data_IF_581450849594
#
_entry.id   IF_581450849594
#
_cell.length_a   1.000
_cell.length_b   1.000
_cell.length_c   1.000
_cell.angle_alpha   90.00
_cell.angle_beta   90.00
_cell.angle_gamma   90.00
#
_symmetry.space_group_name_H-M   'P 1'
#
loop_
_entity.id
_entity.type
_entity.pdbx_description
1 polymer ?
#
# COMPACT_ATOMS: atom_id res chain seq x y z
N UNK A 1 -20.86 17.30 -4.23
CA UNK A 1 -19.89 18.47 -3.20
C UNK A 1 -19.04 17.71 -2.68
N UNK A 2 -18.64 16.24 -2.77
CA UNK A 2 -17.58 15.23 -2.55
C UNK A 2 -16.37 15.23 -3.41
N UNK A 3 -17.58 15.11 -4.47
CA UNK A 3 -16.38 14.67 -5.88
C UNK A 3 -15.44 16.28 -5.76
N UNK A 4 -16.38 17.32 -5.83
CA UNK A 4 -15.52 18.40 -6.14
C UNK A 4 -14.43 18.85 -4.58
N UNK A 5 -14.48 18.06 -3.46
CA UNK A 5 -13.49 18.32 -2.23
C UNK A 5 -12.06 16.89 -2.42
N UNK A 6 -12.97 15.99 -3.29
CA UNK A 6 -12.03 14.99 -3.77
C UNK A 6 -11.15 15.47 -4.58
N UNK A 7 -11.52 16.09 -5.37
CA UNK A 7 -10.69 17.02 -7.01
C UNK A 7 -10.51 18.07 -6.26
N UNK A 8 -10.17 19.04 -5.41
CA UNK A 8 -9.44 20.10 -4.99
C UNK A 8 -8.44 19.16 -4.02
N UNK A 9 -8.56 18.01 -3.45
CA UNK A 9 -7.73 17.89 -2.62
C UNK A 9 -6.51 16.95 -3.53
N UNK A 10 -7.12 16.03 -4.71
CA UNK A 10 -6.41 15.42 -5.86
C UNK A 10 -5.03 16.55 -6.08
N UNK A 11 -5.64 18.04 -6.44
CA UNK A 11 -5.06 19.15 -6.73
C UNK A 11 -3.86 19.64 -5.70
N UNK A 12 -4.31 19.59 -4.66
CA UNK A 12 -2.99 19.84 -3.27
C UNK A 12 -2.04 18.94 -3.34
N UNK A 13 -2.43 17.78 -3.22
CA UNK A 13 -1.32 16.59 -3.01
C UNK A 13 -0.86 16.54 -4.08
N UNK A 14 -1.36 16.80 -5.57
CA UNK A 14 -0.85 16.55 -7.07
C UNK A 14 0.19 17.93 -6.62
N UNK A 15 0.24 19.12 -6.47
CA UNK A 15 0.67 20.46 -6.29
C UNK A 15 2.12 20.05 -5.33
N UNK A 16 1.61 19.61 -4.24
CA UNK A 16 3.14 19.09 -3.33
C UNK A 16 3.89 17.26 -3.86
N UNK A 17 3.42 16.86 -4.61
CA UNK A 17 4.33 16.15 -5.16
C UNK A 17 4.55 16.24 -5.94
N UNK A 18 3.86 17.38 -7.08
CA UNK A 18 5.00 18.10 -8.30
C UNK A 18 5.94 18.93 -7.61
N UNK A 19 5.73 19.71 -6.88
CA UNK A 19 6.80 20.51 -6.00
C UNK A 19 7.94 19.43 -5.66
N UNK A 20 7.46 18.28 -4.56
CA UNK A 20 8.24 17.51 -4.31
C UNK A 20 9.45 16.72 -5.09
N UNK A 21 8.58 16.20 -6.32
CA UNK A 21 9.42 16.11 -7.68
C UNK A 21 10.65 16.58 -8.30
N UNK A 22 9.96 18.33 -7.93
CA UNK A 22 11.11 19.25 -8.62
C UNK A 22 12.19 19.29 -7.50
N UNK A 23 11.94 19.49 -6.18
CA UNK A 23 12.82 19.48 -5.73
C UNK A 23 14.64 18.44 -5.58
N UNK A 24 15.63 18.94 -5.27
CA UNK A 24 17.07 18.55 -5.21
C UNK A 24 16.70 17.43 -4.01
N UNK A 25 16.94 16.58 -4.59
CA UNK A 25 17.06 15.20 -3.07
C UNK A 25 17.93 14.25 -3.57
N UNK A 26 19.44 14.59 -3.29
CA UNK A 26 20.32 13.70 -3.53
C UNK A 26 20.28 12.03 -3.48
N UNK A 27 19.76 12.30 -1.82
CA UNK A 27 19.62 10.60 -1.96
C UNK A 27 17.99 10.40 -1.29
N UNK A 28 17.44 11.13 -2.21
CA UNK A 28 15.39 10.53 -2.89
C UNK A 28 15.18 10.98 -1.37
N UNK A 29 15.43 11.80 -0.42
CA UNK A 29 14.91 11.86 0.91
C UNK A 29 14.17 13.26 0.57
N UNK A 30 13.25 13.61 1.38
CA UNK A 30 12.58 15.34 1.18
C UNK A 30 11.76 15.03 2.27
N UNK A 31 12.08 16.48 3.06
CA UNK A 31 11.51 17.07 4.04
C UNK A 31 10.53 18.23 3.74
N UNK A 32 9.27 17.94 4.30
CA UNK A 32 8.48 19.07 4.11
C UNK A 32 8.13 19.78 5.86
N UNK A 33 8.27 20.70 5.73
CA UNK A 33 7.92 21.86 6.71
C UNK A 33 6.17 21.98 7.15
N UNK A 34 5.38 20.41 7.40
CA UNK A 34 4.22 20.33 7.93
C UNK A 34 3.98 19.84 9.28
N UNK A 35 3.18 20.09 9.85
CA UNK A 35 3.01 20.16 11.53
C UNK A 35 2.33 18.51 11.36
N UNK A 36 1.77 18.18 10.63
CA UNK A 36 0.54 16.61 10.19
C UNK A 36 1.68 16.03 10.62
N UNK A 37 1.88 14.80 10.77
CA UNK A 37 2.61 13.60 10.78
C UNK A 37 2.07 12.72 9.47
N UNK A 38 3.15 13.19 8.53
CA UNK A 38 2.82 12.35 7.34
C UNK A 38 4.22 12.01 6.78
N UNK A 39 4.05 10.76 6.37
CA UNK A 39 5.38 9.58 5.07
C UNK A 39 4.71 9.42 4.13
N UNK A 40 5.29 9.58 3.12
CA UNK A 40 4.62 8.65 1.72
C UNK A 40 5.63 8.16 1.27
N UNK A 41 6.10 7.57 0.29
CA UNK A 41 6.76 7.14 -1.04
C UNK A 41 6.11 7.65 -2.45
N UNK A 42 7.10 8.52 -2.90
CA UNK A 42 6.37 9.03 -4.04
C UNK A 42 7.18 8.19 -5.48
N UNK A 43 6.50 7.71 -6.17
CA UNK A 43 7.02 7.13 -7.83
C UNK A 43 7.49 7.86 -8.31
N UNK A 44 8.43 7.87 -9.73
CA UNK A 44 9.01 8.52 -10.08
C UNK A 44 10.60 8.09 -10.03
N UNK A 45 11.55 9.07 -11.12
CA UNK A 45 12.93 8.04 -12.03
C UNK A 45 13.99 9.84 -11.64
N UNK A 46 14.63 9.45 -10.46
CA UNK A 46 14.68 8.53 -9.41
C UNK A 46 12.88 9.22 -8.64
N UNK A 47 12.68 7.48 -7.90
CA UNK A 47 11.44 7.67 -6.70
C UNK A 47 12.03 8.68 -5.39
N UNK A 48 10.94 9.37 -4.88
CA UNK A 48 11.76 9.94 -3.82
C UNK A 48 10.64 9.46 -2.51
N UNK A 49 11.45 9.60 -1.39
CA UNK A 49 10.87 9.15 0.01
C UNK A 49 10.02 11.39 0.66
N UNK A 50 9.03 11.29 1.29
CA UNK A 50 8.58 12.99 1.66
C UNK A 50 8.27 12.57 2.96
N UNK A 51 8.77 13.16 3.88
CA UNK A 51 8.65 13.27 5.26
C UNK A 51 8.19 14.60 5.63
N UNK A 52 7.18 14.66 7.02
CA UNK A 52 7.16 15.78 7.18
C UNK A 52 7.66 16.00 8.49
N UNK A 53 7.82 17.34 9.16
CA UNK A 53 8.54 17.84 10.62
C UNK A 53 7.43 17.42 11.41
N UNK A 54 6.45 17.27 11.26
CA UNK A 54 5.24 16.76 12.15
C UNK A 54 5.67 15.12 12.65
N UNK A 55 6.18 14.58 11.66
CA UNK A 55 6.01 12.98 11.72
C UNK A 55 7.70 12.84 11.93
N UNK A 56 9.24 13.70 11.84
CA UNK A 56 10.32 13.30 12.47
C UNK A 56 9.60 13.68 13.73
N UNK A 57 8.89 14.73 14.25
CA UNK A 57 9.02 15.33 15.69
C UNK A 57 8.48 14.21 16.55
N UNK A 58 7.66 13.50 16.07
CA UNK A 58 6.68 11.79 16.44
C UNK A 58 7.80 10.67 17.16
N UNK A 59 8.42 11.17 16.26
CA UNK A 59 9.68 9.42 16.57
C UNK A 59 10.97 9.72 16.53
N UNK A 60 11.74 8.56 17.34
CA UNK A 60 13.55 9.23 17.46
C UNK A 60 14.10 8.77 16.51
N UNK A 61 15.69 8.62 16.74
CA UNK A 61 16.19 8.56 15.69
C UNK A 61 16.40 6.96 15.17
N UNK A 62 16.11 6.28 15.96
CA UNK A 62 16.04 5.13 15.02
C UNK A 62 14.06 4.74 14.61
N UNK A 63 13.55 5.02 14.75
CA UNK A 63 12.65 5.00 14.65
C UNK A 63 12.16 5.75 12.92
N UNK A 64 13.14 6.83 12.99
CA UNK A 64 13.51 7.28 11.48
C UNK A 64 13.52 6.38 10.58
N UNK A 65 14.87 5.70 10.73
CA UNK A 65 15.64 4.95 9.93
C UNK A 65 14.37 3.69 9.48
N UNK A 66 13.85 3.30 10.91
CA UNK A 66 12.80 2.49 10.23
C UNK A 66 11.64 3.04 9.38
N UNK A 67 10.75 3.83 9.56
CA UNK A 67 9.86 4.98 8.90
C UNK A 67 10.98 4.83 7.50
N UNK A 68 11.71 5.21 7.29
CA UNK A 68 12.58 5.04 5.62
C UNK A 68 12.88 4.20 5.07
N UNK A 69 12.78 3.00 6.09
CA UNK A 69 12.68 1.69 5.40
C UNK A 69 11.76 1.39 5.07
N UNK A 70 10.26 1.39 5.58
CA UNK A 70 9.53 1.17 5.26
C UNK A 70 9.03 1.80 3.94
N UNK A 71 9.29 3.41 3.52
CA UNK A 71 9.18 4.02 2.75
C UNK A 71 9.51 3.57 1.02
N UNK A 72 10.99 3.30 1.52
CA UNK A 72 12.17 2.88 0.61
C UNK A 72 11.62 1.76 -0.14
N UNK A 73 11.12 0.69 1.19
CA UNK A 73 10.15 -0.34 0.29
C UNK A 73 9.09 -0.25 -0.65
N UNK A 74 8.43 0.48 -1.05
CA UNK A 74 7.58 0.69 -1.46
C UNK A 74 7.76 1.16 -2.87
N UNK A 75 9.41 1.94 -2.80
CA UNK A 75 9.81 2.43 -4.15
C UNK A 75 10.09 1.22 -4.43
N UNK A 76 11.18 0.61 -3.87
CA UNK A 76 11.69 -0.68 -4.37
C UNK A 76 10.55 -1.48 -4.99
N UNK A 77 9.86 -2.14 -3.87
CA UNK A 77 8.58 -2.48 -4.44
C UNK A 77 7.74 -2.63 -5.56
N UNK A 78 8.06 -1.65 -5.84
CA UNK A 78 6.85 -0.67 -6.63
C UNK A 78 5.49 -1.07 -6.20
N UNK A 79 5.21 -0.89 -4.93
CA UNK A 79 3.99 -0.81 -4.39
C UNK A 79 3.07 -0.01 -5.04
N UNK A 80 3.34 1.00 -5.52
CA UNK A 80 2.25 1.73 -6.11
C UNK A 80 1.08 1.36 -7.19
N UNK A 81 2.13 0.35 -7.87
CA UNK A 81 1.61 -0.33 -9.25
C UNK A 81 0.82 -0.84 -8.89
N UNK A 82 0.99 -2.24 -8.02
CA UNK A 82 0.24 -2.93 -7.28
C UNK A 82 -1.22 -2.29 -7.18
N UNK A 83 -0.98 -1.40 -6.29
CA UNK A 83 -2.37 -0.52 -5.36
C UNK A 83 -3.08 -0.25 -6.85
N UNK A 84 -2.13 0.59 -7.73
CA UNK A 84 -3.01 1.15 -9.01
C UNK A 84 -3.87 -0.17 -9.55
N UNK A 85 -3.58 -1.13 -9.86
CA UNK A 85 -4.12 -2.29 -10.35
C UNK A 85 -5.50 -3.04 -10.04
N UNK A 86 -5.08 -2.97 -8.69
CA UNK A 86 -5.94 -3.59 -8.15
C UNK A 86 -7.37 -2.80 -8.18
N UNK A 87 -7.32 -1.52 -7.61
CA UNK A 87 -8.41 -0.17 -7.74
C UNK A 87 -8.71 -0.31 -8.91
N UNK A 88 -8.26 -0.46 -10.08
CA UNK A 88 -8.50 -0.48 -11.22
C UNK A 88 -9.45 -1.25 -11.67
N UNK A 89 -9.11 -2.61 -11.38
CA UNK A 89 -9.81 -3.59 -11.25
C UNK A 89 -10.57 -3.85 -10.69
N UNK A 90 -11.06 -3.04 -9.20
CA UNK A 90 -12.11 -2.82 -8.36
C UNK A 90 -13.30 -1.76 -8.96
N UNK A 91 -12.65 -0.84 -9.82
CA UNK A 91 -13.43 0.01 -10.55
C UNK A 91 -13.87 -0.53 -11.80
N UNK A 92 -13.35 -1.19 -12.37
CA UNK A 92 -14.42 -1.71 -13.62
C UNK A 92 -15.08 -3.04 -13.02
N UNK A 93 -14.83 -3.91 -11.83
CA UNK A 93 -15.88 -5.08 -11.37
C UNK A 93 -15.75 -4.60 -9.85
N UNK A 94 -16.91 -4.15 -9.38
CA UNK A 94 -17.33 -4.14 -7.86
C UNK A 94 -16.54 -5.11 -6.96
N UNK A 95 -17.01 -5.99 -7.84
CA UNK A 95 -16.62 -7.44 -6.22
C UNK A 95 -15.49 -7.67 -6.19
N UNK A 96 -14.52 -6.97 -6.95
CA UNK A 96 -12.87 -7.03 -6.62
C UNK A 96 -12.45 -5.88 -5.70
N UNK A 97 -13.28 -5.14 -4.95
CA UNK A 97 -12.85 -4.57 -3.42
C UNK A 97 -12.33 -4.83 -2.95
N UNK A 98 -12.97 -6.43 -2.36
CA UNK A 98 -12.39 -6.74 -1.18
C UNK A 98 -10.97 -7.39 -1.36
N UNK A 99 -10.86 -7.60 -2.92
CA UNK A 99 -9.28 -8.16 -3.15
C UNK A 99 -8.43 -6.99 -3.05
N UNK A 100 -8.79 -5.77 -3.39
CA UNK A 100 -7.94 -4.32 -3.37
C UNK A 100 -7.79 -4.29 -2.56
N UNK A 101 -8.45 -4.31 -0.80
CA UNK A 101 -8.32 -3.79 0.39
C UNK A 101 -7.21 -4.89 0.66
N UNK A 102 -7.32 -6.05 0.19
CA UNK A 102 -6.36 -7.48 0.83
C UNK A 102 -5.27 -6.90 0.16
N UNK A 103 -4.92 -6.32 -0.93
CA UNK A 103 -3.73 -6.08 -1.56
C UNK A 103 -3.08 -4.96 -1.19
N UNK A 104 -3.40 -3.83 -0.50
CA UNK A 104 -2.88 -2.99 -0.02
C UNK A 104 -2.51 -2.95 1.16
N UNK A 105 -3.59 -4.22 2.11
CA UNK A 105 -2.62 -4.72 3.83
C UNK A 105 -1.73 -5.26 3.20
N UNK A 106 -1.49 -6.32 2.03
CA UNK A 106 -0.52 -7.10 2.05
C UNK A 106 0.78 -6.19 1.75
N UNK A 107 0.53 -5.11 0.88
CA UNK A 107 1.71 -4.24 0.66
C UNK A 107 2.08 -3.55 2.04
N UNK A 108 1.37 -3.58 2.47
CA UNK A 108 2.09 -2.35 3.92
C UNK A 108 2.41 -4.06 4.78
N UNK A 109 2.13 -4.70 4.79
CA UNK A 109 2.36 -6.05 5.46
C UNK A 109 3.82 -6.26 4.99
N UNK A 110 4.09 -6.55 3.41
CA UNK A 110 5.51 -6.77 2.87
C UNK A 110 6.39 -5.62 3.33
N UNK A 111 6.43 -4.37 3.10
CA UNK A 111 7.08 -3.37 3.45
C UNK A 111 7.35 -3.08 5.05
N UNK A 112 6.68 -3.45 5.90
CA UNK A 112 6.67 -3.91 7.73
C UNK A 112 8.06 -4.97 7.64
N UNK A 113 8.00 -5.76 6.70
CA UNK A 113 8.43 -6.87 7.37
C UNK A 113 9.92 -6.94 6.16
N UNK A 114 9.86 -5.82 4.88
CA UNK A 114 10.89 -5.11 4.44
C UNK A 114 11.92 -4.48 5.24
N UNK A 115 11.05 -3.76 6.18
CA UNK A 115 11.48 -2.54 6.85
C UNK A 115 12.31 -3.51 8.46
N UNK A 116 11.68 -4.60 8.79
CA UNK A 116 11.98 -5.56 10.10
C UNK A 116 13.47 -6.07 9.68
N UNK A 117 13.32 -6.49 8.17
CA UNK A 117 15.29 -7.06 7.85
C UNK A 117 16.05 -6.17 7.65
N UNK A 118 16.05 -4.91 7.45
CA UNK A 118 16.49 -3.82 7.61
C UNK A 118 17.38 -3.02 8.96
N UNK A 119 16.12 -3.06 10.26
CA UNK A 119 16.41 -3.04 11.56
C UNK A 119 16.34 -4.05 11.97
N UNK A 120 16.41 -5.44 11.64
CA UNK A 120 17.48 -6.11 12.25
C UNK A 120 15.92 -6.55 13.73
N UNK A 121 15.47 -5.95 13.87
CA UNK A 121 14.41 -5.99 14.70
C UNK A 121 12.86 -5.83 14.65
N UNK A 122 11.89 -7.12 14.73
CA UNK A 122 10.70 -7.15 14.17
C UNK A 122 9.94 -6.10 15.18
N UNK A 123 9.90 -5.86 17.05
CA UNK A 123 9.53 -5.80 17.65
C UNK A 123 9.43 -3.98 17.38
N UNK A 124 10.92 -3.61 17.34
CA UNK A 124 10.98 -2.40 17.25
C UNK A 124 10.34 -1.62 16.43
N UNK A 125 10.06 -2.01 14.61
CA UNK A 125 9.26 -2.12 13.72
C UNK A 125 7.86 -1.88 13.78
N UNK A 126 7.38 -2.88 14.95
CA UNK A 126 5.81 -2.99 15.70
C UNK A 126 5.58 -1.80 16.80
N UNK A 127 6.66 -1.17 17.12
CA UNK A 127 6.54 -0.05 18.15
C UNK A 127 6.39 1.36 17.17
N UNK A 128 7.01 1.34 16.36
CA UNK A 128 7.60 2.46 14.76
C UNK A 128 6.19 2.64 14.83
N UNK A 129 5.49 1.51 13.87
CA UNK A 129 4.45 1.43 12.83
C UNK A 129 3.10 2.07 13.73
N UNK A 130 3.20 1.80 15.10
CA UNK A 130 2.05 2.02 15.97
C UNK A 130 2.15 3.92 16.58
N UNK A 131 3.42 3.93 16.84
CA UNK A 131 3.50 5.19 16.44
C UNK A 131 3.19 6.18 15.95
N UNK A 132 3.54 5.89 14.56
CA UNK A 132 3.45 6.34 13.37
C UNK A 132 2.16 7.09 13.23
N UNK A 133 1.40 5.85 13.17
CA UNK A 133 -0.15 5.73 13.17
C UNK A 133 -0.70 6.18 14.25
N UNK A 134 -0.43 6.34 15.42
CA UNK A 134 -1.01 7.26 16.41
C UNK A 134 -0.96 8.64 15.53
N UNK A 135 0.57 9.03 15.75
CA UNK A 135 1.07 10.65 15.42
C UNK A 135 0.46 11.10 14.47
N UNK A 136 -0.25 10.56 13.11
CA UNK A 136 -1.31 10.72 12.23
C UNK A 136 -2.85 10.91 12.96
N UNK A 137 -3.05 9.35 13.26
CA UNK A 137 -4.50 10.16 14.22
C UNK A 137 -4.99 10.58 15.16
N UNK A 138 -3.79 11.56 15.40
CA UNK A 138 -3.99 12.71 16.72
C UNK A 138 -4.08 14.27 16.00
N UNK A 139 -3.46 14.27 15.00
CA UNK A 139 -3.36 16.06 14.43
C UNK A 139 -4.36 16.54 14.25
N UNK A 140 -4.34 17.74 15.04
CA UNK A 140 -5.22 18.53 14.88
C UNK A 140 -5.45 18.91 13.04
N UNK A 141 -6.66 18.76 12.82
CA UNK A 141 -6.73 18.71 11.30
C UNK A 141 -7.21 18.05 10.30
N UNK A 142 -6.84 16.51 11.01
CA UNK A 142 -6.60 15.35 10.72
C UNK A 142 -7.61 14.70 9.27
N UNK A 143 -8.03 15.61 8.56
CA UNK A 143 -8.59 14.87 7.26
C UNK A 143 -7.84 13.92 7.25
N UNK A 144 -8.79 13.01 7.35
CA UNK A 144 -8.66 11.57 6.93
C UNK A 144 -8.13 11.96 5.44
N UNK A 145 -6.90 11.65 4.82
CA UNK A 145 -6.40 11.79 3.86
C UNK A 145 -6.03 10.16 3.17
N UNK A 146 -6.95 9.49 2.38
CA UNK A 146 -7.03 7.94 2.44
C UNK A 146 -8.17 7.45 3.21
N UNK A 147 -9.58 7.49 3.30
CA UNK A 147 -10.54 6.69 4.58
C UNK A 147 -10.16 5.48 4.51
N UNK A 148 -9.01 4.74 4.78
CA UNK A 148 -8.76 2.81 4.92
C UNK A 148 -10.35 2.83 5.47
N UNK A 149 -11.42 3.98 6.52
CA UNK A 149 -12.04 3.34 7.23
C UNK A 149 -13.52 3.52 6.47
N UNK A 150 -13.99 3.01 5.39
CA UNK A 150 -15.12 3.49 4.81
C UNK A 150 -15.67 2.04 4.29
N UNK A 151 -15.10 0.41 4.67
CA UNK A 151 -15.66 -0.68 4.25
C UNK A 151 -15.25 -1.87 4.95
N UNK A 152 -16.03 -1.82 6.47
CA UNK A 152 -16.43 -2.74 7.60
C UNK A 152 -17.68 -3.60 7.32
N UNK A 153 -18.55 -3.81 6.26
CA UNK A 153 -19.93 -4.43 6.33
C UNK A 153 -19.27 -5.38 5.51
N UNK A 154 -18.53 -5.76 4.76
CA UNK A 154 -18.35 -7.05 3.52
C UNK A 154 -17.51 -7.74 3.95
N UNK A 155 -16.16 -7.88 4.81
CA UNK A 155 -15.11 -8.12 5.22
C UNK A 155 -15.23 -9.44 5.94
N UNK A 156 -16.40 -9.76 6.20
CA UNK A 156 -16.87 -10.49 7.61
C UNK A 156 -17.35 -12.00 7.33
N UNK A 157 -17.62 -12.18 5.73
CA UNK A 157 -18.12 -13.56 5.28
C UNK A 157 -16.72 -14.46 5.36
N UNK A 158 -15.48 -14.51 5.63
CA UNK A 158 -14.23 -15.51 5.98
C UNK A 158 -12.72 -15.13 6.90
N UNK A 159 -13.36 -14.41 7.73
CA UNK A 159 -12.04 -13.81 8.86
C UNK A 159 -12.55 -14.25 9.98
N UNK A 160 -12.29 -15.89 10.71
CA UNK A 160 -12.28 -16.28 11.78
C UNK A 160 -10.73 -16.01 12.39
N UNK A 161 -10.74 -15.00 13.21
CA UNK A 161 -9.48 -15.02 14.76
C UNK A 161 -9.91 -13.52 14.88
N UNK A 162 -8.90 -13.84 16.60
CA UNK A 162 -8.91 -12.69 17.29
C UNK A 162 -9.20 -11.61 17.35
N UNK A 163 -8.14 -10.94 16.12
CA UNK A 163 -8.29 -9.80 15.35
C UNK A 163 -8.79 -9.49 14.35
N UNK A 164 -10.15 -10.29 13.80
CA UNK A 164 -11.02 -10.01 12.43
C UNK A 164 -12.00 -9.10 12.64
N UNK A 165 -12.19 -8.33 14.46
CA UNK A 165 -12.70 -6.81 14.01
C UNK A 165 -11.73 -5.59 13.88
N UNK A 166 -10.32 -5.72 14.38
CA UNK A 166 -8.97 -4.86 14.87
C UNK A 166 -8.84 -4.69 13.01
N UNK A 167 -8.83 -2.86 13.02
CA UNK A 167 -8.15 -2.39 12.42
C UNK A 167 -6.77 -2.59 11.50
N UNK A 168 -6.69 -2.11 10.58
CA UNK A 168 -5.48 -2.66 9.34
C UNK A 168 -4.08 -2.26 10.42
N UNK A 169 -3.90 -1.54 11.55
CA UNK A 169 -2.71 -1.04 11.98
C UNK A 169 -2.28 -1.96 12.84
N UNK A 170 -3.19 -2.46 13.85
CA UNK A 170 -3.08 -3.20 15.04
C UNK A 170 -3.11 -4.69 14.55
N UNK A 171 -3.73 -4.83 13.68
CA UNK A 171 -3.38 -6.44 12.92
C UNK A 171 -2.21 -6.47 12.18
N UNK A 172 -1.09 -5.33 11.37
CA UNK A 172 -0.22 -5.37 11.07
C UNK A 172 0.86 -5.84 12.46
N UNK A 173 0.60 -4.73 13.63
CA UNK A 173 1.88 -4.79 14.64
C UNK A 173 1.68 -6.36 14.96
N UNK A 174 0.61 -7.14 15.08
CA UNK A 174 0.31 -8.45 15.67
C UNK A 174 1.07 -9.13 14.95
N UNK A 175 0.90 -9.12 13.91
CA UNK A 175 1.53 -9.61 12.72
C UNK A 175 3.30 -10.01 13.06
N UNK A 176 3.66 -8.59 13.08
CA UNK A 176 5.28 -8.54 13.39
C UNK A 176 5.41 -9.49 14.84
N UNK A 177 4.58 -9.06 15.54
CA UNK A 177 5.36 -9.82 17.07
C UNK A 177 5.18 -11.24 16.85
N UNK A 178 3.94 -11.84 16.11
CA UNK A 178 3.98 -13.28 15.89
C UNK A 178 4.99 -13.32 14.98
N UNK A 179 5.81 -14.94 15.35
CA UNK A 179 6.61 -15.68 14.70
C UNK A 179 6.66 -15.46 13.25
N UNK A 180 8.14 -14.87 12.79
CA UNK A 180 8.27 -14.92 11.31
C UNK A 180 7.83 -16.06 10.37
N UNK A 181 7.51 -15.88 9.53
CA UNK A 181 6.40 -16.30 8.58
C UNK A 181 7.59 -17.16 7.90
N UNK A 182 7.64 -18.64 8.13
CA UNK A 182 8.37 -19.72 7.05
C UNK A 182 7.63 -19.45 5.97
N UNK A 183 8.51 -19.15 5.11
CA UNK A 183 8.27 -19.30 3.36
C UNK A 183 8.25 -21.09 3.25
N UNK A 184 7.06 -21.65 2.87
CA UNK A 184 7.01 -22.60 2.08
C UNK A 184 6.70 -22.31 0.75
N UNK A 185 7.07 -23.48 0.47
CA UNK A 185 7.69 -23.86 -1.25
C UNK A 185 6.22 -24.42 -1.80
N UNK A 186 5.82 -25.33 -1.19
CA UNK A 186 4.75 -26.13 -1.48
C UNK A 186 3.56 -24.92 -1.81
N UNK A 187 2.96 -23.95 -0.95
CA UNK A 187 1.82 -23.00 -1.40
C UNK A 187 2.72 -21.99 -2.49
N UNK A 188 3.45 -21.47 -2.88
CA UNK A 188 4.28 -20.65 -3.80
C UNK A 188 4.32 -21.32 -5.02
N UNK A 189 4.60 -22.77 -5.28
CA UNK A 189 4.54 -23.16 -6.28
C UNK A 189 2.95 -23.67 -6.67
N UNK A 190 2.07 -23.81 -5.79
CA UNK A 190 0.44 -24.02 -5.99
C UNK A 190 0.12 -22.53 -6.84
N UNK A 191 0.31 -21.73 -6.37
CA UNK A 191 0.07 -20.32 -6.54
C UNK A 191 0.47 -20.00 -8.50
N UNK A 192 2.20 -20.36 -8.67
CA UNK A 192 2.83 -19.78 -9.65
C UNK A 192 1.60 -21.40 -10.95
N UNK A 193 1.52 -22.40 -10.19
CA UNK A 193 0.75 -23.09 -11.45
C UNK A 193 -0.96 -22.47 -11.66
N UNK A 194 -1.25 -22.14 -10.67
CA UNK A 194 -2.56 -21.71 -10.54
C UNK A 194 -2.51 -20.27 -11.63
N UNK A 195 -1.49 -19.63 -11.56
CA UNK A 195 -1.52 -18.64 -12.32
C UNK A 195 -1.04 -18.28 -13.65
N UNK A 196 -0.19 -19.14 -13.97
CA UNK A 196 0.17 -20.19 -15.05
C UNK A 196 -1.42 -20.34 -15.73
N UNK A 197 -2.09 -21.39 -15.07
CA UNK A 197 -3.04 -22.04 -16.02
C UNK A 197 -3.88 -21.02 -15.89
N UNK A 198 -4.56 -20.13 -15.27
CA UNK A 198 -5.09 -18.90 -15.42
C UNK A 198 -4.82 -17.86 -16.66
N UNK A 199 -3.39 -17.64 -16.42
CA UNK A 199 -2.98 -16.96 -17.97
C UNK A 199 -3.05 -17.96 -19.10
N UNK A 200 -2.68 -19.01 -19.39
CA UNK A 200 -2.95 -20.19 -20.37
C UNK A 200 -5.04 -20.26 -20.81
N UNK A 201 -5.84 -20.35 -19.66
CA UNK A 201 -7.07 -20.01 -20.09
C UNK A 201 -7.70 -18.75 -20.71
N UNK A 202 -6.78 -17.98 -20.38
CA UNK A 202 -7.29 -16.50 -20.74
C UNK A 202 -6.70 -16.00 -22.29
N UNK A 203 -5.35 -16.56 -22.33
CA UNK A 203 -4.96 -16.89 -23.83
C UNK A 203 -6.01 -17.10 -24.78
N UNK A 204 -6.35 -19.01 -24.88
CA UNK A 204 -7.03 -19.31 -25.15
C UNK A 204 -8.47 -18.88 -25.50
N UNK A 205 -9.38 -18.15 -24.35
CA UNK A 205 -10.74 -17.44 -24.31
C UNK A 205 -10.24 -16.03 -25.38
N UNK A 206 -8.70 -15.65 -25.38
CA UNK A 206 -9.16 -14.36 -26.49
C UNK A 206 -8.53 -14.74 -27.97
N UNK A 207 -7.87 -16.14 -28.14
CA UNK A 207 -7.91 -16.82 -29.50
C UNK A 207 -9.22 -17.22 -29.96
N UNK A 208 -10.73 -17.81 -29.18
CA UNK A 208 -11.96 -18.08 -29.49
C UNK A 208 -12.22 -17.05 -29.85
N UNK A 209 -11.91 -16.28 -29.50
CA UNK A 209 -12.64 -14.48 -29.81
C UNK A 209 -12.44 -14.12 -31.22
N UNK A 210 -10.97 -14.39 -31.07
CA UNK A 210 -10.72 -13.76 -32.35
C UNK A 210 -11.04 -14.11 -33.58
N UNK A 211 -10.90 -15.65 -33.61
CA UNK A 211 -11.26 -17.09 -34.83
C UNK A 211 -12.84 -16.72 -34.98
N UNK A 212 -13.33 -16.34 -33.77
CA UNK A 212 -15.01 -15.89 -33.96
C UNK A 212 -15.62 -14.56 -34.79
N UNK A 213 -14.68 -13.47 -34.06
CA UNK A 213 -14.59 -12.32 -35.05
C UNK A 213 -13.97 -12.29 -36.34
N UNK A 214 -13.18 -13.33 -36.87
CA UNK A 214 -12.93 -13.56 -38.36
C UNK A 214 -13.93 -13.73 -38.78
N UNK A 215 -15.16 -15.02 -38.64
CA UNK A 215 -15.68 -15.96 -39.30
C UNK A 215 -16.99 -14.83 -39.46
N UNK A 216 -17.42 -13.89 -38.64
CA UNK A 216 -18.85 -13.02 -38.57
C UNK A 216 -18.31 -11.49 -39.63
N UNK A 217 -17.04 -11.48 -40.15
CA UNK A 217 -16.55 -10.57 -40.84
C UNK A 217 -16.15 -9.23 -40.35
N UNK A 218 -16.15 -9.20 -39.09
CA UNK A 218 -16.01 -8.28 -38.19
C UNK A 218 -14.53 -7.43 -38.17
N UNK A 219 -13.34 -8.11 -39.08
CA UNK A 219 -11.88 -8.04 -39.67
C UNK A 219 -11.39 -8.59 -40.57
#
# INVERSE_FOLDING_TARGET
VVARMLWRRAGTLAGAVLDAACMPAPDGLVVVDDPAPEAFALPGLPGRVVVSTGMLHALDDGEHGILLAHERAHLAGHHYAFVAFAQFGAAANPLLRPLAAAVSYTIERWADECAATVAGDRRSVARTVGKAALAAHHAPGGRSGIPGAAMGVLGKLGRRGPLASAGPVPRRVAALLAPPVVYRTVPAVVTAAVLSLAVWCTAEAAHDLHVLLKLVGAW
#
